data_IF_017174916077
#
_entry.id   IF_017174916077
#
_cell.length_a   1.000
_cell.length_b   1.000
_cell.length_c   1.000
_cell.angle_alpha   90.00
_cell.angle_beta   90.00
_cell.angle_gamma   90.00
#
_symmetry.space_group_name_H-M   'P 1'
#
loop_
_entity.id
_entity.type
_entity.pdbx_description
1 polymer ?
#
# COMPACT_ATOMS: atom_id res chain seq x y z
N UNK A 1 18.85 -1.06 1.45
CA UNK A 1 18.24 -2.23 2.57
C UNK A 1 19.04 -3.10 2.74
N UNK A 2 20.26 -3.63 2.01
CA UNK A 2 21.18 -4.75 2.43
C UNK A 2 21.45 -4.43 4.15
N UNK A 3 22.17 -3.23 4.22
CA UNK A 3 22.68 -2.60 5.32
C UNK A 3 21.75 -2.29 6.55
N UNK A 4 20.58 -1.76 6.40
CA UNK A 4 19.58 -1.79 7.31
C UNK A 4 19.13 -3.24 7.75
N UNK A 5 18.84 -4.30 6.91
CA UNK A 5 18.20 -5.48 7.53
C UNK A 5 19.37 -6.34 8.20
N UNK A 6 20.97 -5.81 7.87
CA UNK A 6 22.21 -6.68 8.50
C UNK A 6 22.34 -6.38 9.92
N UNK A 7 22.46 -4.67 9.85
CA UNK A 7 21.98 -4.28 11.25
C UNK A 7 20.93 -4.44 12.52
N UNK A 8 19.67 -4.52 11.64
CA UNK A 8 17.86 -4.98 12.84
C UNK A 8 18.37 -6.53 13.04
N UNK A 9 19.15 -7.18 11.71
CA UNK A 9 19.25 -8.60 12.30
C UNK A 9 20.51 -8.76 13.48
N UNK A 10 21.36 -8.07 13.06
CA UNK A 10 22.38 -8.00 14.43
C UNK A 10 21.91 -7.41 15.90
N UNK A 11 21.42 -6.46 15.46
CA UNK A 11 20.44 -6.19 17.00
C UNK A 11 19.65 -7.12 17.67
N UNK A 12 18.91 -7.73 16.84
CA UNK A 12 17.93 -8.90 17.03
C UNK A 12 18.14 -10.19 17.22
N UNK A 13 19.18 -10.93 16.62
CA UNK A 13 19.71 -12.39 17.25
C UNK A 13 20.39 -12.33 18.03
N UNK A 14 21.00 -11.71 18.95
CA UNK A 14 21.34 -11.79 19.89
C UNK A 14 20.77 -11.31 21.09
N UNK A 15 20.20 -12.55 21.81
CA UNK A 15 18.80 -11.79 22.87
C UNK A 15 19.89 -10.67 24.35
N UNK A 16 21.06 -10.77 24.32
CA UNK A 16 21.97 -10.06 24.78
C UNK A 16 21.51 -8.46 24.00
N UNK A 17 22.16 -8.47 23.04
CA UNK A 17 22.10 -7.07 22.38
C UNK A 17 21.03 -6.49 21.91
N UNK A 18 19.88 -7.44 21.82
CA UNK A 18 18.02 -7.25 21.60
C UNK A 18 17.79 -6.50 23.07
N UNK A 19 18.03 -6.70 24.42
CA UNK A 19 17.39 -6.37 25.85
C UNK A 19 18.83 -4.77 25.96
N UNK A 20 19.52 -5.01 25.92
CA UNK A 20 20.58 -4.20 25.65
C UNK A 20 20.33 -2.80 24.96
N UNK A 21 19.69 -3.13 23.96
CA UNK A 21 19.08 -1.88 22.95
C UNK A 21 17.71 -1.39 23.01
N UNK A 22 16.93 -2.20 23.50
CA UNK A 22 15.76 -1.91 24.61
C UNK A 22 16.23 -1.02 26.13
N UNK A 23 16.69 -1.27 26.67
CA UNK A 23 17.51 -0.50 27.79
C UNK A 23 17.75 0.40 27.43
N UNK A 24 18.67 0.47 26.72
CA UNK A 24 19.06 1.97 25.65
C UNK A 24 18.24 2.80 25.22
N UNK A 25 17.18 2.75 24.33
CA UNK A 25 16.27 3.47 24.00
C UNK A 25 14.95 3.74 24.78
N UNK A 26 14.76 3.10 26.20
CA UNK A 26 14.29 3.85 27.35
C UNK A 26 14.67 4.57 27.98
N UNK A 27 16.10 4.17 28.33
CA UNK A 27 17.00 5.49 28.91
C UNK A 27 17.07 6.29 28.33
N UNK A 28 16.91 6.57 26.89
CA UNK A 28 17.13 7.80 26.34
C UNK A 28 15.65 8.21 25.53
N UNK A 29 14.31 7.85 26.48
CA UNK A 29 13.05 8.67 25.85
C UNK A 29 13.14 8.16 24.61
N UNK A 30 13.23 7.26 23.61
CA UNK A 30 13.27 7.43 22.60
C UNK A 30 11.98 7.08 22.12
N UNK A 31 10.94 7.55 20.66
CA UNK A 31 9.49 6.77 20.35
C UNK A 31 9.43 6.07 20.33
N UNK A 32 10.53 5.26 20.19
CA UNK A 32 10.25 3.79 20.41
C UNK A 32 10.72 2.54 21.08
N UNK A 33 10.24 1.67 21.87
CA UNK A 33 11.05 1.06 22.49
C UNK A 33 11.71 -0.44 21.93
N UNK A 34 11.93 -0.49 20.56
CA UNK A 34 12.35 -1.57 19.78
C UNK A 34 12.30 -1.20 18.51
N UNK A 35 13.45 -1.72 17.98
CA UNK A 35 13.35 -2.09 16.12
C UNK A 35 12.25 -3.26 15.84
N UNK A 36 11.50 -2.82 14.82
CA UNK A 36 11.07 -4.56 14.36
C UNK A 36 11.43 -5.45 13.68
N UNK A 37 11.70 -6.26 14.07
CA UNK A 37 12.17 -8.13 13.25
C UNK A 37 11.82 -7.98 11.89
N UNK A 38 12.48 -7.98 10.94
CA UNK A 38 12.52 -8.55 9.70
C UNK A 38 11.81 -9.89 9.49
N UNK A 39 10.72 -10.87 9.22
CA UNK A 39 10.88 -11.98 8.31
C UNK A 39 10.17 -12.05 6.79
N UNK A 40 11.29 -12.92 6.09
CA UNK A 40 11.60 -12.93 5.00
C UNK A 40 10.19 -12.79 3.85
N UNK A 41 8.92 -13.26 4.84
CA UNK A 41 7.50 -13.84 4.26
C UNK A 41 6.65 -12.50 3.78
N UNK A 42 6.68 -11.01 4.26
CA UNK A 42 6.16 -10.23 3.90
C UNK A 42 6.38 -9.50 3.85
N UNK A 43 6.21 -8.48 2.50
CA UNK A 43 6.99 -6.94 2.18
C UNK A 43 6.35 -5.84 2.39
N UNK A 44 5.34 -5.96 3.27
CA UNK A 44 4.20 -4.81 3.99
C UNK A 44 5.89 -4.51 5.39
N UNK A 45 6.57 -6.08 5.63
CA UNK A 45 7.18 -5.67 6.98
C UNK A 45 8.64 -5.12 6.72
N UNK A 46 8.81 -5.36 5.41
CA UNK A 46 9.98 -4.34 4.68
C UNK A 46 9.73 -2.48 4.86
N UNK A 47 8.65 -2.06 4.41
CA UNK A 47 8.31 -1.04 5.06
C UNK A 47 8.57 -0.48 6.15
N UNK A 48 7.64 -1.32 6.85
CA UNK A 48 7.92 -0.76 8.43
C UNK A 48 8.85 -0.86 9.00
N UNK A 49 9.70 -2.18 8.72
CA UNK A 49 11.36 -1.60 9.26
C UNK A 49 11.93 -0.82 8.76
N UNK A 50 11.96 -0.32 7.15
CA UNK A 50 12.89 0.66 6.97
C UNK A 50 12.35 2.07 7.36
N UNK A 51 11.00 2.53 7.97
CA UNK A 51 10.47 3.48 9.00
C UNK A 51 10.92 3.42 10.03
N UNK A 52 11.22 2.35 10.74
CA UNK A 52 11.26 2.01 12.14
C UNK A 52 13.15 2.09 12.05
N UNK A 53 13.75 2.06 11.12
CA UNK A 53 15.16 2.15 11.57
C UNK A 53 15.77 3.56 11.02
N UNK A 54 14.84 4.23 10.14
CA UNK A 54 15.03 5.71 9.97
C UNK A 54 14.78 6.60 10.92
N UNK A 55 13.76 6.12 11.70
CA UNK A 55 13.11 6.92 13.06
C UNK A 55 14.08 6.95 14.12
N UNK A 56 14.90 5.55 14.10
CA UNK A 56 15.61 5.38 15.29
C UNK A 56 17.29 5.28 14.43
N UNK A 57 17.52 6.33 13.69
CA UNK A 57 18.45 6.30 12.54
C UNK A 57 20.09 6.28 13.74
N UNK A 58 19.44 7.91 15.13
CA UNK A 58 20.79 8.03 16.09
C UNK A 58 21.21 7.03 17.27
N UNK A 59 20.11 6.22 17.49
CA UNK A 59 20.11 5.67 18.55
C UNK A 59 21.00 4.10 18.03
N UNK A 60 20.41 4.35 16.81
CA UNK A 60 21.27 2.87 16.41
C UNK A 60 22.58 2.76 15.75
N UNK A 61 22.49 4.44 15.22
CA UNK A 61 24.25 4.44 15.25
C UNK A 61 25.21 4.48 16.25
N UNK A 62 24.84 4.82 17.20
CA UNK A 62 25.00 4.77 18.38
C UNK A 62 25.38 3.68 19.24
N UNK A 63 24.26 2.81 19.43
CA UNK A 63 24.35 1.73 19.57
C UNK A 63 25.68 0.78 19.22
N UNK A 64 25.10 0.75 17.58
CA UNK A 64 26.13 -0.02 16.82
C UNK A 64 27.36 0.27 17.01
N UNK A 65 27.95 1.89 17.39
CA UNK A 65 29.30 2.10 17.89
C UNK A 65 30.09 1.52 19.36
N UNK A 66 28.80 1.20 20.07
CA UNK A 66 29.09 0.95 21.51
C UNK A 66 29.58 -0.88 21.29
N UNK A 67 29.11 -1.60 20.07
CA UNK A 67 29.01 -2.91 19.76
C UNK A 67 30.87 -2.58 19.08
N UNK A 68 31.47 -1.84 19.06
CA UNK A 68 32.64 -1.68 17.52
C UNK A 68 32.37 -2.24 16.55
N UNK A 69 30.92 -1.99 16.03
CA UNK A 69 30.45 -2.47 14.74
C UNK A 69 29.56 -0.91 13.96
N UNK A 70 30.44 0.24 13.75
CA UNK A 70 30.22 1.34 13.15
C UNK A 70 29.35 0.92 11.60
N UNK A 71 28.25 1.67 11.91
CA UNK A 71 27.30 1.47 10.54
C UNK A 71 27.91 2.73 9.62
N UNK A 72 28.61 2.41 8.96
CA UNK A 72 29.40 3.37 8.63
C UNK A 72 28.63 4.76 7.12
N UNK A 73 27.58 3.98 6.85
CA UNK A 73 26.56 4.50 6.14
C UNK A 73 25.46 5.25 6.74
N UNK A 74 25.46 5.52 8.01
CA UNK A 74 24.72 6.30 8.78
C UNK A 74 25.82 7.54 8.82
N UNK A 75 26.56 7.82 8.88
CA UNK A 75 27.44 8.96 8.46
C UNK A 75 27.74 9.63 7.31
N UNK A 76 27.41 9.07 6.15
CA UNK A 76 27.00 9.54 4.65
C UNK A 76 25.68 10.04 4.43
N UNK A 77 25.92 11.19 4.29
CA UNK A 77 24.57 12.09 4.46
C UNK A 77 24.04 11.50 3.00
N UNK A 78 24.57 11.48 1.86
CA UNK A 78 24.05 10.79 1.15
C UNK A 78 22.77 9.61 0.93
N UNK A 79 23.82 8.63 1.81
CA UNK A 79 22.57 7.41 1.69
C UNK A 79 21.87 7.46 2.64
N UNK A 80 22.19 8.68 3.52
CA UNK A 80 20.73 9.05 4.69
C UNK A 80 19.12 10.02 4.23
N UNK A 81 19.93 10.31 2.98
CA UNK A 81 19.02 10.58 2.19
C UNK A 81 18.23 9.80 1.32
N UNK A 82 18.73 8.68 0.98
CA UNK A 82 18.20 7.39 0.18
C UNK A 82 17.48 6.82 0.83
N UNK A 83 18.06 6.71 2.12
CA UNK A 83 17.42 6.01 3.26
C UNK A 83 16.21 6.31 3.73
N UNK A 84 16.06 7.68 3.89
CA UNK A 84 14.97 8.44 4.16
C UNK A 84 13.57 8.55 3.16
N UNK A 85 14.19 9.06 2.11
CA UNK A 85 13.33 8.82 0.71
C UNK A 85 12.44 7.30 0.65
N UNK A 86 12.99 6.79 0.51
CA UNK A 86 12.78 5.40 0.17
C UNK A 86 11.69 4.89 1.56
N UNK A 87 12.34 5.26 2.90
CA UNK A 87 11.29 4.94 3.45
C UNK A 87 9.67 5.36 3.36
N UNK A 88 9.77 6.71 3.05
CA UNK A 88 8.71 7.53 2.79
C UNK A 88 7.52 6.98 1.56
N UNK A 89 8.54 6.82 0.47
CA UNK A 89 8.07 6.23 -0.66
C UNK A 89 7.39 4.91 -0.41
N UNK A 90 8.12 4.06 0.26
CA UNK A 90 7.27 2.61 0.75
C UNK A 90 6.08 2.39 1.37
N UNK A 91 6.50 3.75 2.38
CA UNK A 91 4.98 3.89 3.76
C UNK A 91 3.86 4.11 2.38
N UNK A 92 4.09 5.07 1.46
CA UNK A 92 2.83 5.48 0.51
C UNK A 92 2.33 4.02 -0.05
N UNK A 93 3.67 3.42 -0.66
CA UNK A 93 3.21 1.89 -1.57
C UNK A 93 2.38 1.03 -0.33
N UNK A 94 3.17 0.86 0.94
CA UNK A 94 2.12 0.54 2.41
C UNK A 94 0.56 0.75 2.38
N UNK A 95 0.30 1.97 2.34
CA UNK A 95 -0.94 2.32 2.55
C UNK A 95 -1.81 2.12 1.09
N UNK A 96 -1.53 2.39 0.27
CA UNK A 96 -2.09 2.08 -0.97
C UNK A 96 -2.23 0.37 -0.75
N UNK A 97 -1.30 -0.66 -0.63
CA UNK A 97 -1.38 -2.04 -0.68
C UNK A 97 -2.70 -2.30 0.50
N UNK A 98 -2.64 -1.58 1.59
CA UNK A 98 -3.63 -2.51 2.68
C UNK A 98 -5.05 -1.63 2.15
N UNK A 99 -5.00 -0.64 1.33
CA UNK A 99 -6.64 0.18 1.27
C UNK A 99 -6.52 -1.21 -0.22
N UNK A 100 -5.80 -1.92 -1.31
CA UNK A 100 -6.14 -2.79 -2.32
C UNK A 100 -6.56 -4.39 -1.20
N UNK A 101 -6.27 -4.07 -0.47
CA UNK A 101 -6.60 -5.67 0.50
C UNK A 101 -7.22 -6.21 1.32
N UNK A 102 -8.79 -4.82 1.65
CA UNK A 102 -9.68 -4.84 2.50
C UNK A 102 -10.48 -6.34 1.50
N UNK A 103 -11.36 -6.68 2.96
CA UNK A 103 -12.18 -7.85 2.86
C UNK A 103 -13.68 -7.29 1.91
N UNK A 104 -14.25 -7.75 1.01
CA UNK A 104 -15.64 -7.26 0.57
C UNK A 104 -14.89 -6.21 -0.62
N UNK A 105 -14.05 -5.92 -1.11
CA UNK A 105 -13.59 -4.49 -1.43
C UNK A 105 -13.68 -4.87 -3.38
N UNK A 106 -14.39 -4.12 -4.01
CA UNK A 106 -14.56 -4.42 -5.13
C UNK A 106 -13.89 -3.81 -5.98
N UNK A 107 -13.78 -4.21 -7.44
CA UNK A 107 -12.64 -4.10 -8.56
C UNK A 107 -12.73 -2.21 -8.61
N UNK A 108 -13.65 -1.54 -8.70
CA UNK A 108 -14.39 -0.26 -8.98
C UNK A 108 -13.63 0.73 -8.08
N UNK A 109 -13.32 0.27 -6.47
CA UNK A 109 -13.17 0.64 -5.63
C UNK A 109 -11.24 0.46 -5.56
N UNK A 110 -11.23 -0.57 -5.75
CA UNK A 110 -9.49 -0.92 -5.78
C UNK A 110 -8.89 -0.12 -7.37
N UNK A 111 -9.56 -0.01 -8.50
CA UNK A 111 -9.74 0.83 -9.11
C UNK A 111 -9.11 2.67 -8.77
N UNK A 112 -10.20 3.30 -8.18
CA UNK A 112 -10.19 4.38 -7.43
C UNK A 112 -8.74 4.48 -6.62
N UNK A 113 -8.74 3.57 -5.89
CA UNK A 113 -7.58 3.94 -4.77
C UNK A 113 -6.22 3.68 -5.87
N UNK A 114 -6.09 2.82 -7.12
CA UNK A 114 -5.36 2.89 -7.75
C UNK A 114 -4.51 4.31 -8.54
N UNK A 115 -6.07 4.81 -9.20
CA UNK A 115 -6.14 6.19 -9.59
C UNK A 115 -5.78 7.06 -9.21
N UNK A 116 -6.27 6.92 -7.71
CA UNK A 116 -5.69 7.98 -6.70
C UNK A 116 -3.98 8.02 -6.41
N UNK A 117 -3.55 6.81 -6.52
CA UNK A 117 -2.35 6.85 -6.04
C UNK A 117 -1.37 7.37 -7.47
N UNK A 118 -1.92 6.82 -8.51
CA UNK A 118 -1.05 7.56 -9.53
C UNK A 118 -1.13 8.94 -9.77
N UNK A 119 -2.31 10.06 -9.39
CA UNK A 119 -2.42 11.23 -9.49
C UNK A 119 -1.56 11.46 -8.35
N UNK A 120 -1.35 11.20 -7.31
CA UNK A 120 -0.49 11.22 -6.25
C UNK A 120 1.23 11.10 -6.75
N UNK A 121 1.54 10.27 -7.24
CA UNK A 121 2.56 10.30 -7.96
C UNK A 121 3.11 11.21 -8.45
N UNK A 122 1.75 11.72 -9.97
CA UNK A 122 2.21 12.82 -10.19
C UNK A 122 2.41 14.41 -9.57
N UNK A 123 1.84 14.53 -8.25
CA UNK A 123 1.75 15.52 -7.50
C UNK A 123 3.24 15.27 -6.80
N UNK A 124 3.92 14.07 -6.61
CA UNK A 124 4.84 14.13 -5.91
C UNK A 124 6.13 14.89 -6.95
N UNK A 125 6.09 14.09 -8.20
CA UNK A 125 7.58 14.28 -9.37
C UNK A 125 7.50 15.85 -9.34
N UNK A 126 6.61 16.75 -8.86
CA UNK A 126 6.26 18.26 -9.43
C UNK A 126 6.40 18.88 -8.09
N UNK A 127 6.52 18.45 -6.77
CA UNK A 127 6.85 18.69 -5.67
C UNK A 127 8.06 18.95 -5.74
N UNK A 128 8.90 17.09 -5.87
CA UNK A 128 10.77 17.03 -5.31
C UNK A 128 11.36 18.16 -6.75
N UNK A 129 10.43 18.64 -7.21
CA UNK A 129 11.34 19.65 -8.30
C UNK A 129 10.98 20.97 -7.89
N UNK A 130 10.88 21.76 -7.00
CA UNK A 130 10.85 22.58 -6.31
C UNK A 130 11.16 22.31 -4.66
N UNK A 131 11.43 20.97 -4.49
CA UNK A 131 11.90 20.57 -3.00
C UNK A 131 11.37 20.73 -2.33
N UNK A 132 9.99 20.20 -2.34
CA UNK A 132 8.51 20.62 -1.27
C UNK A 132 8.92 18.90 -0.84
N UNK A 133 8.98 18.98 0.46
CA UNK A 133 9.33 17.74 1.20
C UNK A 133 7.45 17.23 1.93
N UNK A 134 6.95 18.28 2.11
CA UNK A 134 6.02 18.35 2.42
C UNK A 134 4.75 16.62 3.09
N UNK A 135 5.36 16.16 1.93
CA UNK A 135 4.39 14.64 1.97
C UNK A 135 5.26 13.63 2.26
N UNK A 136 6.60 14.02 2.61
CA UNK A 136 8.06 13.48 2.76
C UNK A 136 8.26 13.43 4.15
N UNK A 137 7.92 12.66 5.44
CA UNK A 137 7.99 13.24 6.51
C UNK A 137 9.24 12.58 7.45
N UNK A 138 10.14 12.07 6.65
CA UNK A 138 11.23 11.57 7.21
C UNK A 138 12.19 12.76 6.93
N UNK A 139 12.02 12.62 5.16
CA UNK A 139 12.70 13.33 4.90
C UNK A 139 12.88 15.14 4.82
N UNK A 140 11.60 15.86 5.49
CA UNK A 140 11.98 16.83 6.76
C UNK A 140 12.41 16.52 7.62
N UNK A 141 12.08 15.56 8.47
CA UNK A 141 12.80 15.39 9.77
C UNK A 141 14.43 15.32 9.63
N UNK A 142 15.12 15.27 8.18
CA UNK A 142 16.32 15.18 8.01
C UNK A 142 17.05 16.33 7.33
N UNK A 143 15.77 17.12 6.75
CA UNK A 143 16.25 18.58 6.46
C UNK A 143 16.45 19.61 7.49
N UNK A 144 16.56 19.35 8.82
CA UNK A 144 15.83 20.29 9.82
C UNK A 144 17.51 19.43 10.56
N UNK A 145 17.91 17.97 10.59
CA UNK A 145 18.69 17.54 11.21
C UNK A 145 20.68 17.91 10.42
N UNK A 146 21.35 18.94 11.59
CA UNK A 146 22.40 19.16 11.73
C UNK A 146 23.40 18.72 11.42
N UNK A 147 23.72 17.11 11.35
CA UNK A 147 24.54 16.31 10.97
C UNK A 147 24.11 15.78 9.46
N UNK A 148 23.59 15.85 9.16
CA UNK A 148 23.11 16.01 7.65
C UNK A 148 23.28 17.14 6.83
N UNK A 149 24.72 18.01 6.23
CA UNK A 149 25.14 18.60 5.66
C UNK A 149 25.04 19.52 4.15
N UNK A 150 24.82 18.10 3.71
CA UNK A 150 24.61 18.17 2.14
C UNK A 150 23.22 18.40 1.69
N UNK A 151 22.75 19.33 1.04
CA UNK A 151 21.48 19.28 0.51
C UNK A 151 20.48 18.04 -0.44
N UNK A 152 19.23 18.06 0.18
CA UNK A 152 18.06 16.68 -0.79
C UNK A 152 18.47 16.37 -1.99
N UNK A 153 19.24 15.59 -2.69
CA UNK A 153 19.22 15.51 -3.63
C UNK A 153 18.14 14.99 -5.00
N UNK A 154 17.66 16.23 -5.32
CA UNK A 154 16.23 16.53 -5.77
C UNK A 154 16.26 15.48 -7.82
N UNK A 155 17.50 16.01 -8.21
CA UNK A 155 17.25 15.01 -9.62
C UNK A 155 17.12 13.89 -9.31
N UNK A 156 17.89 12.99 -8.58
CA UNK A 156 17.70 11.63 -8.09
C UNK A 156 16.52 11.55 -7.62
N UNK A 157 15.45 11.89 -6.89
CA UNK A 157 14.72 11.60 -5.83
C UNK A 157 13.38 12.07 -7.19
N UNK A 158 13.61 13.35 -8.38
CA UNK A 158 12.35 12.96 -9.27
C UNK A 158 12.41 11.60 -10.00
N UNK A 159 13.88 11.30 -10.98
CA UNK A 159 14.24 10.08 -11.38
C UNK A 159 13.78 8.87 -10.82
N UNK A 160 13.42 8.86 -9.70
CA UNK A 160 13.03 7.73 -8.85
C UNK A 160 11.63 7.38 -8.98
N UNK A 161 11.41 8.95 -8.46
CA UNK A 161 9.26 8.77 -8.71
C UNK A 161 9.00 8.61 -10.46
N UNK A 162 9.95 9.11 -11.25
CA UNK A 162 9.41 9.11 -12.61
C UNK A 162 9.60 7.03 -13.15
N UNK A 163 10.78 6.77 -12.58
CA UNK A 163 10.95 4.98 -12.45
C UNK A 163 9.98 4.70 -11.92
N UNK A 164 9.46 5.06 -10.67
CA UNK A 164 8.14 4.50 -9.68
C UNK A 164 6.62 4.39 -10.75
N UNK A 165 6.63 5.58 -11.38
CA UNK A 165 5.48 5.93 -11.79
C UNK A 165 5.40 4.60 -13.32
N UNK A 166 6.51 4.61 -13.85
CA UNK A 166 6.06 3.99 -14.74
C UNK A 166 6.16 2.40 -14.77
N UNK A 167 6.51 2.18 -13.59
CA UNK A 167 6.18 0.51 -12.88
C UNK A 167 5.16 0.58 -12.75
N UNK A 168 4.55 1.50 -11.87
CA UNK A 168 2.95 2.00 -11.54
C UNK A 168 2.19 1.32 -12.67
N UNK A 169 2.26 2.21 -13.94
CA UNK A 169 1.45 2.24 -14.89
C UNK A 169 1.75 0.60 -15.19
N UNK A 170 2.90 0.51 -15.81
CA UNK A 170 2.80 -1.27 -16.33
C UNK A 170 2.05 -2.14 -15.09
N UNK A 171 2.52 -1.79 -14.08
CA UNK A 171 1.86 -3.03 -12.80
C UNK A 171 0.11 -3.09 -12.92
N UNK A 172 -0.66 -2.15 -13.03
CA UNK A 172 -1.68 -1.71 -12.94
C UNK A 172 -2.40 -1.17 -14.44
N UNK A 173 -1.80 -1.72 -15.66
CA UNK A 173 -2.37 -1.42 -16.84
C UNK A 173 -3.70 -2.29 -17.18
N UNK A 174 -3.91 -3.62 -16.40
CA UNK A 174 -5.40 -4.12 -16.53
C UNK A 174 -6.39 -3.07 -15.89
N UNK A 175 -6.31 -2.16 -15.58
CA UNK A 175 -6.89 -1.44 -14.35
C UNK A 175 -7.57 -0.49 -15.58
N UNK A 176 -6.91 0.52 -16.56
CA UNK A 176 -6.80 1.40 -17.63
C UNK A 176 -7.12 0.46 -18.41
N UNK A 177 -6.89 -0.54 -19.22
CA UNK A 177 -7.48 -1.37 -20.22
C UNK A 177 -8.99 -1.68 -20.14
N UNK A 178 -9.46 -2.08 -18.77
CA UNK A 178 -11.01 -2.68 -18.73
C UNK A 178 -11.41 -1.14 -17.68
N UNK A 179 -10.82 0.01 -17.75
CA UNK A 179 -11.54 1.30 -17.23
C UNK A 179 -12.68 1.62 -17.42
N UNK A 180 -13.58 1.69 -18.79
CA UNK A 180 -14.90 1.43 -19.17
C UNK A 180 -15.67 0.60 -18.28
N UNK A 181 -15.21 -0.75 -18.66
CA UNK A 181 -16.37 -1.89 -18.13
C UNK A 181 -16.38 -1.37 -16.16
N UNK A 182 -14.91 -1.09 -15.75
CA UNK A 182 -14.78 -0.85 -14.17
C UNK A 182 -15.92 0.22 -13.99
N UNK A 183 -15.75 1.75 -14.87
CA UNK A 183 -16.83 2.66 -14.44
C UNK A 183 -18.08 2.38 -14.80
N UNK A 184 -18.21 1.57 -15.76
CA UNK A 184 -19.84 1.18 -16.05
C UNK A 184 -20.04 0.45 -14.67
N UNK A 185 -20.17 -0.24 -14.39
CA UNK A 185 -19.90 -1.10 -12.98
C UNK A 185 -20.04 -0.22 -11.53
N UNK A 186 -19.28 0.80 -11.36
CA UNK A 186 -19.13 1.71 -10.59
C UNK A 186 -20.60 2.52 -10.54
N UNK A 187 -20.88 2.99 -11.59
CA UNK A 187 -21.70 4.23 -11.67
C UNK A 187 -22.58 3.50 -13.03
N UNK A 188 -23.06 2.91 -13.67
CA UNK A 188 -23.99 2.97 -15.02
C UNK A 188 -24.62 4.34 -15.65
N UNK A 189 -25.56 4.87 -14.53
CA UNK A 189 -25.87 6.18 -14.62
C UNK A 189 -25.48 7.41 -15.14
N UNK A 190 -23.84 7.59 -14.65
CA UNK A 190 -23.49 8.82 -15.58
C UNK A 190 -21.49 8.44 -16.62
N UNK A 191 -21.92 7.13 -17.07
CA UNK A 191 -20.63 6.57 -17.55
C UNK A 191 -21.26 7.35 -18.93
N UNK A 192 -19.98 7.33 -20.02
CA UNK A 192 -20.18 7.55 -21.34
C UNK A 192 -20.45 6.65 -22.24
N UNK A 193 -21.41 6.30 -22.74
CA UNK A 193 -22.10 5.47 -23.73
C UNK A 193 -21.13 5.19 -24.65
N UNK A 194 -21.05 6.14 -25.03
CA UNK A 194 -20.04 5.82 -26.89
C UNK A 194 -18.98 4.85 -26.39
N UNK A 195 -17.97 5.29 -25.36
CA UNK A 195 -16.92 4.22 -25.04
C UNK A 195 -17.23 2.47 -24.45
N UNK A 196 -18.46 2.30 -24.54
CA UNK A 196 -19.01 1.05 -23.84
C UNK A 196 -18.67 0.50 -25.36
N UNK A 197 -19.08 -1.07 -25.41
CA UNK A 197 -19.41 -1.75 -26.49
C UNK A 197 -20.85 -2.28 -26.75
N UNK A 198 -20.57 -1.95 -27.80
CA UNK A 198 -22.22 -1.89 -28.31
C UNK A 198 -23.08 -2.63 -28.05
N UNK A 199 -22.96 -4.00 -27.40
CA UNK A 199 -24.01 -5.03 -26.70
C UNK A 199 -24.42 -4.37 -25.38
N UNK A 200 -23.62 -2.98 -24.96
CA UNK A 200 -24.36 -2.54 -23.65
C UNK A 200 -24.91 -1.38 -23.83
N UNK A 201 -24.58 -0.63 -24.65
CA UNK A 201 -24.89 0.99 -25.39
C UNK A 201 -26.45 1.00 -25.51
N UNK A 202 -26.95 0.03 -25.54
CA UNK A 202 -28.79 0.62 -25.94
C UNK A 202 -29.08 0.14 -24.58
N UNK A 203 -28.92 -0.54 -23.56
CA UNK A 203 -29.31 -1.12 -22.00
C UNK A 203 -29.09 -0.39 -20.86
N UNK A 204 -27.95 0.30 -21.35
CA UNK A 204 -27.30 1.51 -20.34
C UNK A 204 -28.01 3.05 -20.70
N UNK A 205 -28.56 2.99 -22.43
CA UNK A 205 -29.36 3.88 -22.74
C UNK A 205 -30.37 4.60 -21.51
N UNK A 206 -31.26 3.11 -21.97
CA UNK A 206 -32.73 3.01 -21.18
C UNK A 206 -32.43 2.90 -19.88
N UNK A 207 -31.39 2.72 -19.24
CA UNK A 207 -31.03 2.66 -17.58
C UNK A 207 -30.92 3.94 -17.47
N UNK A 208 -30.05 5.08 -18.17
CA UNK A 208 -29.89 6.21 -17.63
C UNK A 208 -31.20 7.08 -17.78
N UNK A 209 -32.12 6.93 -18.55
CA UNK A 209 -33.15 7.75 -18.41
C UNK A 209 -34.40 7.20 -17.66
N UNK A 210 -33.89 5.89 -16.73
CA UNK A 210 -34.62 5.26 -15.72
C UNK A 210 -34.55 5.82 -13.88
N UNK A 211 -35.36 6.88 -13.99
CA UNK A 211 -35.39 7.73 -12.69
C UNK A 211 -35.47 6.55 -11.43
N UNK A 212 -36.40 5.59 -11.59
CA UNK A 212 -36.70 4.80 -10.67
C UNK A 212 -35.42 3.92 -10.24
N UNK A 213 -34.84 3.47 -11.27
CA UNK A 213 -33.84 2.18 -10.78
C UNK A 213 -32.21 3.10 -10.46
N UNK A 214 -32.48 4.93 -11.01
CA UNK A 214 -31.44 5.58 -10.51
C UNK A 214 -31.43 6.08 -8.87
N UNK A 215 -32.99 5.65 -8.53
CA UNK A 215 -33.21 6.01 -6.97
C UNK A 215 -32.54 4.96 -6.37
N UNK A 216 -32.89 3.37 -6.45
CA UNK A 216 -32.66 2.53 -5.87
C UNK A 216 -31.17 2.51 -6.61
N UNK A 217 -30.57 2.95 -7.08
CA UNK A 217 -28.75 3.27 -6.90
C UNK A 217 -28.35 3.76 -5.83
N UNK A 218 -28.87 4.80 -5.91
CA UNK A 218 -28.37 5.77 -4.67
C UNK A 218 -29.04 4.93 -3.29
N UNK A 219 -29.85 4.00 -3.10
CA UNK A 219 -30.20 3.64 -1.61
C UNK A 219 -29.47 1.82 -1.72
N UNK A 220 -28.89 1.75 -2.42
CA UNK A 220 -28.25 0.46 -2.49
C UNK A 220 -26.86 -0.11 -2.96
N UNK A 221 -26.29 -1.03 -2.24
CA UNK A 221 -24.96 -1.06 -2.79
C UNK A 221 -24.93 -1.50 -4.04
N UNK A 222 -23.66 -1.12 -4.95
CA UNK A 222 -23.95 -1.73 -6.18
C UNK A 222 -23.98 -3.47 -6.37
N UNK A 223 -23.44 -4.16 -5.48
CA UNK A 223 -23.98 -5.53 -5.19
C UNK A 223 -25.50 -5.85 -5.40
N UNK A 224 -25.94 -5.12 -4.49
CA UNK A 224 -27.71 -5.36 -3.97
C UNK A 224 -28.08 -4.86 -5.63
N UNK A 225 -27.62 -3.83 -5.59
CA UNK A 225 -28.43 -3.37 -7.17
C UNK A 225 -28.33 -4.01 -8.46
N UNK A 226 -27.36 -4.54 -8.96
CA UNK A 226 -26.96 -5.44 -9.53
C UNK A 226 -28.06 -7.02 -9.76
N UNK A 227 -28.10 -7.09 -8.42
CA UNK A 227 -28.90 -8.14 -7.92
C UNK A 227 -30.50 -7.85 -8.00
N UNK A 228 -31.19 -7.03 -7.98
CA UNK A 228 -32.68 -6.36 -8.46
C UNK A 228 -32.72 -6.26 -9.71
N UNK A 229 -31.50 -6.17 -10.72
CA UNK A 229 -32.01 -6.25 -12.06
C UNK A 229 -32.38 -7.56 -12.69
N UNK A 230 -33.85 -7.53 -13.34
CA UNK A 230 -33.84 -8.31 -14.17
C UNK A 230 -33.23 -9.21 -15.16
N UNK A 231 -32.69 -10.37 -15.24
CA UNK A 231 -31.23 -10.94 -16.34
C UNK A 231 -32.37 -10.95 -17.79
N UNK A 232 -33.57 -10.64 -17.84
CA UNK A 232 -34.18 -11.39 -19.49
C UNK A 232 -34.84 -9.39 -19.62
N UNK A 233 -34.32 -8.68 -18.79
CA UNK A 233 -34.18 -7.21 -19.21
C UNK A 233 -32.81 -6.54 -19.80
N UNK A 234 -32.30 -6.85 -19.06
CA UNK A 234 -30.88 -6.46 -19.21
C UNK A 234 -29.74 -7.70 -18.85
N UNK A 235 -29.43 -8.28 -19.65
CA UNK A 235 -28.69 -9.55 -19.97
C UNK A 235 -27.26 -8.89 -20.04
N UNK A 236 -26.74 -7.93 -20.82
CA UNK A 236 -25.25 -7.71 -21.34
C UNK A 236 -24.97 -6.97 -19.59
N UNK A 237 -26.16 -5.72 -19.07
CA UNK A 237 -25.50 -5.03 -17.93
C UNK A 237 -25.25 -6.08 -17.03
N UNK A 238 -26.12 -7.09 -16.52
CA UNK A 238 -26.33 -8.41 -15.29
C UNK A 238 -24.85 -8.91 -15.71
N UNK A 239 -24.23 -9.51 -16.93
CA UNK A 239 -22.96 -10.42 -17.42
C UNK A 239 -21.66 -9.35 -17.32
N UNK A 240 -21.58 -8.17 -17.17
CA UNK A 240 -20.93 -7.27 -16.70
C UNK A 240 -20.71 -7.34 -15.67
N UNK A 241 -21.47 -7.01 -14.94
CA UNK A 241 -21.84 -6.76 -13.52
C UNK A 241 -21.17 -8.13 -12.33
N UNK A 242 -21.65 -9.28 -13.13
CA UNK A 242 -21.15 -10.20 -12.17
C UNK A 242 -20.15 -10.54 -12.61
N UNK A 243 -19.22 -10.62 -13.90
CA UNK A 243 -17.72 -10.70 -14.00
C UNK A 243 -16.69 -9.60 -13.43
N UNK A 244 -17.21 -8.52 -12.92
CA UNK A 244 -16.70 -7.28 -12.37
C UNK A 244 -16.71 -7.43 -10.79
N UNK A 245 -17.65 -7.92 -10.53
CA UNK A 245 -18.08 -8.45 -9.22
C UNK A 245 -17.48 -9.85 -8.51
N UNK A 246 -17.00 -10.39 -9.98
CA UNK A 246 -15.91 -11.23 -9.64
C UNK A 246 -14.55 -11.26 -9.50
N UNK A 247 -13.95 -9.66 -9.58
CA UNK A 247 -12.64 -9.83 -9.73
C UNK A 247 -12.42 -9.18 -7.94
N UNK A 248 -11.48 -10.03 -7.66
CA UNK A 248 -11.04 -9.46 -6.30
C UNK A 248 -9.49 -9.28 -6.35
N UNK A 249 -9.15 -8.77 -5.18
CA UNK A 249 -7.44 -8.48 -4.99
C UNK A 249 -6.85 -9.92 -4.78
N UNK A 250 -5.88 -10.43 -5.70
CA UNK A 250 -5.34 -11.77 -5.41
C UNK A 250 -4.81 -11.74 -4.35
N UNK A 251 -4.06 -10.44 -3.77
CA UNK A 251 -3.18 -10.28 -2.22
C UNK A 251 -4.48 -11.01 -0.98
N UNK A 252 -5.26 -10.50 -0.58
CA UNK A 252 -5.94 -10.56 0.46
C UNK A 252 -6.26 -12.22 0.15
N UNK A 253 -6.74 -12.65 -1.07
CA UNK A 253 -7.69 -14.34 -1.06
C UNK A 253 -6.27 -15.20 -0.60
N UNK A 254 -5.07 -15.02 -1.49
CA UNK A 254 -3.73 -15.55 -1.44
C UNK A 254 -3.45 -15.78 0.83
N UNK A 255 -3.69 -14.47 0.64
CA UNK A 255 -3.31 -14.32 2.20
C UNK A 255 -4.11 -15.08 3.21
N UNK A 256 -4.95 -14.68 3.23
CA UNK A 256 -6.38 -15.48 3.68
C UNK A 256 -6.80 -16.98 3.64
N UNK A 257 -6.44 -17.21 2.60
CA UNK A 257 -5.69 -18.92 2.47
C UNK A 257 -4.26 -19.26 3.15
N UNK A 258 -3.37 -18.54 3.20
CA UNK A 258 -2.11 -18.89 3.79
C UNK A 258 -2.50 -18.84 5.25
N UNK A 259 -3.57 -17.90 6.14
CA UNK A 259 -3.27 -18.29 7.19
C UNK A 259 -4.30 -19.05 7.49
N UNK A 260 -5.17 -19.31 6.87
CA UNK A 260 -6.12 -20.40 7.05
C UNK A 260 -5.39 -21.80 6.87
N UNK A 261 -4.53 -21.92 5.92
CA UNK A 261 -3.52 -22.93 5.77
C UNK A 261 -2.45 -23.34 6.88
N UNK A 262 -2.29 -22.06 7.55
CA UNK A 262 -1.59 -21.96 8.81
C UNK A 262 -2.02 -22.59 9.92
N UNK A 263 -2.99 -22.29 10.11
CA UNK A 263 -4.44 -22.82 11.55
C UNK A 263 -4.65 -23.99 11.40
N UNK A 264 -4.53 -24.87 9.94
CA UNK A 264 -4.70 -25.79 9.89
C UNK A 264 -3.35 -26.79 10.00
N UNK A 265 -2.29 -26.42 9.89
CA UNK A 265 -1.35 -26.61 9.98
C UNK A 265 -0.66 -26.57 11.31
N UNK A 266 -1.31 -25.82 12.25
CA UNK A 266 -0.93 -25.59 13.88
C UNK A 266 -1.15 -26.92 14.79
N UNK A 267 -0.59 -26.84 15.94
CA UNK A 267 -0.61 -28.07 17.29
C UNK A 267 -1.84 -27.68 17.54
N UNK A 268 -2.35 -26.56 17.19
CA UNK A 268 -4.22 -26.47 17.90
C UNK A 268 -5.47 -26.76 17.01
N UNK A 269 -4.96 -27.47 15.67
CA UNK A 269 -6.13 -28.17 14.92
C UNK A 269 -6.93 -28.84 15.56
N UNK A 270 -6.70 -29.46 16.84
CA UNK A 270 -8.04 -30.05 17.44
C UNK A 270 -8.22 -29.78 18.53
N UNK A 271 -8.07 -28.31 18.75
CA UNK A 271 -8.90 -27.63 20.12
C UNK A 271 -10.23 -26.83 19.15
N UNK A 272 -10.57 -26.56 19.43
CA UNK A 272 -12.24 -25.93 18.80
C UNK A 272 -12.28 -24.62 19.99
N UNK A 273 -11.70 -23.46 19.38
CA UNK A 273 -11.64 -22.78 20.68
C UNK A 273 -12.44 -21.41 19.52
N UNK A 274 -13.73 -20.24 20.61
CA UNK A 274 -14.10 -19.47 19.72
C UNK A 274 -12.80 -18.37 19.28
N UNK A 275 -12.15 -18.37 19.20
CA UNK A 275 -11.31 -17.12 18.37
C UNK A 275 -10.44 -17.78 17.78
N UNK A 276 -10.72 -19.11 16.79
CA UNK A 276 -10.98 -19.33 15.70
C UNK A 276 -11.25 -18.77 14.30
N UNK A 277 -12.45 -18.17 15.08
CA UNK A 277 -13.69 -18.03 13.80
C UNK A 277 -13.44 -16.60 13.37
N UNK A 278 -13.31 -15.63 13.84
CA UNK A 278 -13.34 -14.42 13.97
C UNK A 278 -12.30 -13.43 13.14
N UNK A 279 -12.47 -13.65 11.93
CA UNK A 279 -11.30 -12.82 10.46
C UNK A 279 -12.68 -12.58 9.51
#
# INVERSE_FOLDING_TARGET
MKTVFKTVNYIRAHALNHRQFQSFLKEVDADYDDVIYHSEVRWLSRGKVLKRFSELRKEIDYFMTTKGRPVVELSDGKWVWQLVFLADVTQHLNDLNLRLQGKGKLVNQMFYDVKSFDSKLCLFEKELSTSNLTHFKLCQIVKNDVSVTIPFPEPWAKIAIESLKEQFKRRFEDFYTYSKDILMFADPFIVDVEGLSEDLQLEIIDRQSNNDLRSKFRELSALQFYHTLPSNISPNVCALAMRMAALFGSTYICEQTFSRMKIVKSKTRSRLTDDTYMI
#
